data_IF_425867547867
#
_entry.id   IF_425867547867
#
_cell.length_a   1.000
_cell.length_b   1.000
_cell.length_c   1.000
_cell.angle_alpha   90.00
_cell.angle_beta   90.00
_cell.angle_gamma   90.00
#
_symmetry.space_group_name_H-M   'P 1'
#
loop_
_entity.id
_entity.type
_entity.pdbx_description
1 polymer ?
#
# COMPACT_ATOMS: atom_id res chain seq x y z
N UNK A 1 -9.19 -14.31 -22.00
CA UNK A 1 -8.71 -15.05 -21.06
C UNK A 1 -7.61 -13.69 -20.57
N UNK A 2 -6.23 -13.66 -21.47
CA UNK A 2 -5.52 -12.92 -21.05
C UNK A 2 -5.54 -11.56 -20.34
N UNK A 3 -6.67 -10.96 -21.60
CA UNK A 3 -6.86 -9.31 -21.31
C UNK A 3 -7.63 -9.54 -20.13
N UNK A 4 -8.45 -9.99 -19.17
CA UNK A 4 -9.40 -10.67 -18.52
C UNK A 4 -8.28 -9.88 -17.14
N UNK A 5 -6.85 -11.01 -17.15
CA UNK A 5 -6.34 -11.21 -16.09
C UNK A 5 -5.64 -9.95 -15.78
N UNK A 6 -5.10 -9.72 -16.96
CA UNK A 6 -4.61 -8.55 -16.82
C UNK A 6 -5.43 -7.07 -16.65
N UNK A 7 -6.51 -7.05 -16.80
CA UNK A 7 -7.42 -5.90 -16.21
C UNK A 7 -7.28 -6.16 -15.08
N UNK A 8 -7.34 -7.30 -14.08
CA UNK A 8 -7.60 -7.84 -13.18
C UNK A 8 -6.31 -7.34 -12.00
N UNK A 9 -5.11 -7.82 -12.76
CA UNK A 9 -4.37 -7.19 -12.35
C UNK A 9 -4.19 -5.92 -12.32
N UNK A 10 -3.76 -4.76 -13.29
CA UNK A 10 -3.78 -3.72 -13.31
C UNK A 10 -4.57 -2.30 -12.17
N UNK A 11 -6.32 -3.79 -11.95
CA UNK A 11 -7.06 -2.67 -10.97
C UNK A 11 -6.40 -2.96 -10.00
N UNK A 12 -5.68 -3.96 -9.00
CA UNK A 12 -5.24 -4.08 -7.73
C UNK A 12 -4.12 -3.05 -7.27
N UNK A 13 -4.51 -2.33 -6.58
CA UNK A 13 -3.97 -1.44 -5.59
C UNK A 13 -2.63 -1.93 -5.10
N UNK A 14 -1.44 -1.23 -4.76
CA UNK A 14 -0.42 -2.11 -4.32
C UNK A 14 -0.58 -2.12 -2.83
N UNK A 15 -1.37 -1.19 -1.90
CA UNK A 15 -2.02 -1.97 -0.84
C UNK A 15 -2.16 -3.17 -0.68
N UNK A 16 -3.26 -3.36 -1.33
CA UNK A 16 -3.69 -4.62 -1.85
C UNK A 16 -2.59 -5.84 -1.88
N UNK A 17 -2.14 -5.68 -2.49
CA UNK A 17 -0.66 -6.52 -3.05
C UNK A 17 0.14 -6.85 -1.67
N UNK A 18 0.28 -5.58 -1.07
CA UNK A 18 1.67 -5.56 0.01
C UNK A 18 0.49 -6.74 1.12
N UNK A 19 -0.85 -6.27 1.28
CA UNK A 19 -1.45 -6.86 2.55
C UNK A 19 -1.58 -8.40 2.15
N UNK A 20 -1.56 -9.08 0.43
CA UNK A 20 -1.73 -10.01 0.54
C UNK A 20 -0.67 -10.63 0.93
N UNK A 21 0.84 -10.33 0.39
CA UNK A 21 2.38 -10.86 0.63
C UNK A 21 1.71 -10.97 2.41
N UNK A 22 1.63 -9.85 2.92
CA UNK A 22 1.72 -9.57 4.20
C UNK A 22 0.78 -11.56 4.73
N UNK A 23 -0.39 -11.60 4.29
CA UNK A 23 -0.94 -12.45 4.70
C UNK A 23 -0.10 -13.85 4.45
N UNK A 24 0.16 -13.86 3.33
CA UNK A 24 0.79 -14.97 2.57
C UNK A 24 2.02 -15.38 3.96
N UNK A 25 2.87 -14.32 4.46
CA UNK A 25 4.06 -14.56 5.24
C UNK A 25 3.23 -15.07 6.29
N UNK A 26 2.47 -14.54 6.99
CA UNK A 26 1.71 -14.50 8.39
C UNK A 26 1.41 -16.45 8.19
N UNK A 27 0.68 -16.96 6.97
CA UNK A 27 0.08 -18.41 7.13
C UNK A 27 1.16 -19.06 6.61
N UNK A 28 2.04 -18.53 6.23
CA UNK A 28 3.82 -19.66 6.05
C UNK A 28 4.20 -19.66 7.52
N UNK A 29 4.28 -18.66 8.13
CA UNK A 29 4.57 -18.63 9.59
C UNK A 29 3.98 -19.17 10.15
N UNK A 30 2.67 -20.17 10.15
CA UNK A 30 1.62 -20.33 10.93
C UNK A 30 1.08 -19.90 12.48
N UNK A 31 0.70 -18.89 11.88
CA UNK A 31 0.15 -17.60 12.52
C UNK A 31 -1.02 -16.97 12.39
N UNK A 32 -2.20 -17.17 13.38
CA UNK A 32 -3.31 -16.75 13.81
C UNK A 32 -2.84 -15.07 13.13
N UNK A 33 -4.02 -14.35 13.17
CA UNK A 33 -3.61 -12.99 13.55
C UNK A 33 -3.55 -12.51 14.94
N UNK A 34 -4.62 -13.57 15.60
CA UNK A 34 -3.94 -12.75 17.48
C UNK A 34 -2.63 -13.14 17.46
N UNK A 35 -2.17 -14.22 17.28
CA UNK A 35 -0.51 -14.70 17.27
C UNK A 35 0.14 -13.46 17.05
N UNK A 36 -0.11 -12.70 16.02
CA UNK A 36 0.86 -11.96 15.35
C UNK A 36 0.79 -11.00 15.92
N UNK A 37 -0.22 -10.26 16.76
CA UNK A 37 -0.65 -9.59 17.23
C UNK A 37 0.56 -9.48 18.27
N UNK A 38 -0.14 -10.42 19.39
CA UNK A 38 1.09 -10.83 20.74
C UNK A 38 2.72 -10.77 20.17
N UNK A 39 3.01 -11.21 18.99
CA UNK A 39 4.30 -11.26 18.92
C UNK A 39 5.24 -10.04 18.39
N UNK A 40 4.17 -9.23 17.84
CA UNK A 40 4.78 -8.06 16.72
C UNK A 40 3.94 -6.94 18.49
N UNK A 41 3.14 -7.13 18.90
CA UNK A 41 2.48 -5.91 20.00
C UNK A 41 1.92 -4.95 19.20
N UNK A 42 1.61 -5.29 17.79
CA UNK A 42 0.70 -4.27 17.25
C UNK A 42 -1.06 -5.13 17.25
N UNK A 43 -2.07 -3.73 17.48
CA UNK A 43 -3.01 -4.31 17.57
C UNK A 43 -3.89 -5.37 16.01
N UNK A 44 -4.22 -6.10 16.83
CA UNK A 44 -5.10 -6.82 15.75
C UNK A 44 -5.88 -6.52 14.84
N UNK A 45 -6.61 -5.50 15.07
CA UNK A 45 -7.51 -5.01 14.30
C UNK A 45 -6.62 -4.56 12.69
N UNK A 46 -6.09 -3.43 13.48
CA UNK A 46 -5.02 -2.81 12.92
C UNK A 46 -4.44 -3.43 11.74
N UNK A 47 -3.40 -4.87 12.09
CA UNK A 47 -2.50 -6.14 11.25
C UNK A 47 -3.92 -6.18 10.27
N UNK A 48 -5.06 -6.79 10.81
CA UNK A 48 -5.92 -6.87 9.98
C UNK A 48 -6.46 -6.09 8.85
N UNK A 49 -6.08 -5.09 8.98
CA UNK A 49 -6.02 -3.66 7.82
C UNK A 49 -5.27 -3.74 6.89
N UNK A 50 -4.30 -3.68 7.28
CA UNK A 50 -3.08 -4.09 6.48
C UNK A 50 -3.20 -5.07 5.85
N UNK A 51 -3.18 -6.24 6.38
CA UNK A 51 -3.57 -6.95 5.00
C UNK A 51 -5.12 -7.08 4.23
N UNK A 52 -5.66 -6.38 4.62
CA UNK A 52 -6.72 -6.35 3.58
C UNK A 52 -6.62 -5.40 2.42
N UNK A 53 -5.45 -4.60 2.77
CA UNK A 53 -5.37 -3.01 2.37
C UNK A 53 -6.00 -2.38 1.76
N UNK A 54 -6.73 -2.13 3.03
CA UNK A 54 -7.71 -0.84 3.66
C UNK A 54 -6.89 -0.03 4.33
N UNK A 55 -5.57 -0.20 4.85
CA UNK A 55 -4.52 0.92 5.32
C UNK A 55 -3.03 0.78 5.05
N UNK A 56 -2.62 1.90 4.54
CA UNK A 56 -1.15 1.65 4.64
C UNK A 56 -0.39 1.96 5.44
N UNK A 57 0.43 1.54 6.92
CA UNK A 57 0.86 1.46 7.71
C UNK A 57 2.13 2.65 7.69
N UNK A 58 2.73 3.11 8.75
CA UNK A 58 3.82 3.94 8.61
C UNK A 58 5.40 3.40 8.45
N UNK A 59 6.31 3.65 7.84
CA UNK A 59 7.36 3.18 7.70
C UNK A 59 7.99 1.88 8.73
N UNK A 60 7.61 2.94 10.21
CA UNK A 60 8.71 1.76 11.19
C UNK A 60 7.52 0.76 11.35
N UNK A 61 6.30 0.55 10.90
CA UNK A 61 5.60 -0.55 11.09
C UNK A 61 6.20 -1.67 10.69
N UNK A 62 6.26 -1.16 8.85
CA UNK A 62 7.24 -2.31 7.84
C UNK A 62 8.55 -2.48 8.68
N UNK A 63 9.15 -1.62 8.64
CA UNK A 63 10.42 -2.27 9.17
C UNK A 63 10.51 -3.70 9.65
N UNK A 64 9.09 -3.36 11.33
CA UNK A 64 9.39 -4.17 11.75
C UNK A 64 9.33 -5.59 11.47
N UNK A 65 7.79 -5.42 10.85
CA UNK A 65 7.21 -6.80 9.74
C UNK A 65 8.30 -7.61 9.20
N UNK A 66 9.20 -6.40 8.75
CA UNK A 66 10.16 -7.05 7.30
C UNK A 66 11.20 -7.99 8.28
N UNK A 67 11.33 -7.02 9.60
CA UNK A 67 12.36 -8.10 10.35
C UNK A 67 11.67 -9.37 10.73
N UNK A 68 10.94 -9.09 11.24
CA UNK A 68 9.88 -10.26 11.78
C UNK A 68 9.74 -11.62 11.06
N UNK A 69 9.27 -10.99 9.71
CA UNK A 69 9.35 -12.14 8.54
C UNK A 69 10.72 -12.38 7.87
N UNK A 70 11.53 -11.58 8.05
CA UNK A 70 13.03 -11.91 7.93
C UNK A 70 12.98 -12.01 5.93
N UNK A 71 12.27 -10.36 5.62
CA UNK A 71 12.30 -10.65 3.79
C UNK A 71 13.29 -10.01 3.41
N UNK A 72 14.57 -9.73 4.52
CA UNK A 72 15.74 -8.73 3.66
C UNK A 72 15.22 -7.42 2.80
N UNK A 73 14.24 -6.70 3.38
CA UNK A 73 13.60 -5.65 2.59
C UNK A 73 12.22 -5.51 1.91
N UNK A 74 11.96 -6.85 1.28
CA UNK A 74 11.09 -6.93 0.46
C UNK A 74 9.79 -6.17 0.54
N UNK A 75 9.34 -6.22 2.21
CA UNK A 75 8.29 -5.71 2.72
C UNK A 75 8.26 -4.07 2.40
N UNK A 76 9.30 -3.81 2.68
CA UNK A 76 9.89 -2.54 3.06
C UNK A 76 9.65 -1.68 1.51
N UNK A 77 10.05 -2.44 0.37
CA UNK A 77 10.08 -2.14 -1.27
C UNK A 77 9.05 -2.28 -1.73
N UNK A 78 7.88 -2.81 -1.45
CA UNK A 78 6.22 -3.47 -1.71
C UNK A 78 6.08 -2.21 -0.91
N UNK A 79 6.33 -1.75 0.05
CA UNK A 79 5.49 -0.53 0.92
C UNK A 79 5.83 0.95 -0.03
N UNK A 80 6.83 1.01 -0.26
CA UNK A 80 6.88 2.00 -0.93
C UNK A 80 6.37 2.73 -2.36
N UNK A 81 5.77 1.05 -3.10
CA UNK A 81 5.13 1.31 -4.06
C UNK A 81 3.88 1.77 -3.79
N UNK A 82 3.09 0.79 -3.03
CA UNK A 82 1.89 1.33 -2.37
C UNK A 82 1.66 2.77 -2.12
N UNK A 83 2.83 3.08 -1.24
CA UNK A 83 2.82 4.68 -0.56
C UNK A 83 2.96 5.57 -2.14
N UNK A 84 3.69 5.51 -2.77
CA UNK A 84 3.60 6.19 -4.06
C UNK A 84 1.93 6.35 -4.99
N UNK A 85 1.55 5.20 -4.97
CA UNK A 85 0.11 4.87 -5.24
C UNK A 85 -0.91 5.93 -4.15
N UNK A 86 -0.79 5.78 -2.95
CA UNK A 86 -1.25 6.40 -2.12
C UNK A 86 -1.55 7.86 -2.74
N UNK A 87 -0.22 8.57 -2.37
CA UNK A 87 -0.11 9.81 -2.77
C UNK A 87 -0.34 10.35 -4.18
N UNK A 88 -0.31 9.20 -5.05
CA UNK A 88 -0.95 9.83 -6.50
C UNK A 88 -2.38 9.82 -6.50
N UNK A 89 -2.98 9.02 -5.66
CA UNK A 89 -4.47 9.10 -5.95
C UNK A 89 -4.99 10.39 -4.90
N UNK A 90 -4.35 10.41 -3.93
CA UNK A 90 -4.88 11.76 -3.51
C UNK A 90 -4.28 13.07 -4.27
N UNK A 91 -2.87 13.08 -4.50
CA UNK A 91 -2.77 14.18 -5.53
C UNK A 91 -3.87 14.58 -6.32
N UNK A 92 -3.98 13.38 -7.36
CA UNK A 92 -5.13 13.54 -8.36
C UNK A 92 -6.60 14.50 -7.70
N UNK A 93 -7.12 13.49 -6.65
CA UNK A 93 -8.32 13.96 -6.30
C UNK A 93 -8.55 15.54 -5.55
N UNK A 94 -7.29 15.76 -5.26
CA UNK A 94 -6.86 17.17 -4.75
C UNK A 94 -7.11 18.14 -5.81
N UNK A 95 -6.00 17.55 -7.75
CA UNK A 95 -6.38 18.40 -8.39
C UNK A 95 -7.51 18.75 -8.83
N UNK A 96 -8.26 17.65 -8.88
CA UNK A 96 -9.67 17.79 -9.67
C UNK A 96 -10.76 18.48 -9.00
N UNK A 97 -10.76 18.18 -7.07
CA UNK A 97 -11.37 19.17 -6.37
C UNK A 97 -10.87 20.85 -6.58
N UNK A 98 -9.92 21.00 -7.07
CA UNK A 98 -9.80 22.51 -6.16
C UNK A 98 -9.37 23.36 -8.01
N UNK A 99 -9.65 22.21 -8.56
CA UNK A 99 -9.91 23.43 -9.85
C UNK A 99 -10.12 23.64 -10.84
N UNK A 100 -10.29 23.06 -11.40
CA UNK A 100 -10.48 23.01 -12.36
C UNK A 100 -9.65 24.08 -13.21
N UNK A 101 -10.64 24.80 -13.62
CA UNK A 101 -9.86 26.57 -14.38
C UNK A 101 -8.41 26.73 -14.03
N UNK A 102 -8.93 26.88 -12.45
CA UNK A 102 -7.15 27.46 -11.58
C UNK A 102 -5.96 26.37 -11.80
N UNK A 103 -6.32 25.53 -12.09
CA UNK A 103 -5.38 24.43 -11.88
C UNK A 103 -4.73 24.19 -13.54
N UNK A 104 -5.35 24.35 -14.59
CA UNK A 104 -5.55 24.66 -15.41
C UNK A 104 -4.42 25.78 -15.96
N UNK A 105 -4.78 27.02 -15.34
CA UNK A 105 -3.83 28.09 -15.58
C UNK A 105 -2.58 27.76 -15.14
N UNK A 106 -2.19 27.25 -13.59
CA UNK A 106 -1.16 26.92 -13.38
C UNK A 106 -0.24 25.75 -13.98
N UNK A 107 -0.98 24.57 -14.51
CA UNK A 107 -0.06 23.81 -15.43
C UNK A 107 0.32 24.62 -16.19
N UNK A 108 -0.47 25.20 -17.30
CA UNK A 108 0.34 25.64 -17.70
C UNK A 108 1.52 26.92 -17.85
N UNK A 109 1.54 26.94 -17.00
CA UNK A 109 2.45 28.09 -16.82
C UNK A 109 3.73 27.47 -15.71
N UNK A 110 3.32 26.00 -14.85
CA UNK A 110 4.32 24.86 -14.81
C UNK A 110 5.42 24.16 -15.71
N UNK A 111 4.32 24.34 -16.25
CA UNK A 111 5.34 23.93 -17.85
C UNK A 111 6.29 23.88 -18.80
N UNK A 112 6.93 25.00 -18.95
CA UNK A 112 7.26 25.68 -19.87
C UNK A 112 8.09 24.81 -20.20
N UNK A 113 8.14 24.55 -21.08
CA UNK A 113 9.20 23.90 -21.98
C UNK A 113 10.31 22.84 -21.32
#
# INVERSE_FOLDING_TARGET
>A
MTEVAEADVEAESGRAALGRALRFLREQAGLSLGQLAEKTRYDKSYLSRLESGKRLSKPAVMEDLDRFYKTGGLLIELWKVARREVFKDKYKEFMRLEFGARIMHLFTLGIPG
#
